data_IF_278598980070
#
_entry.id   IF_278598980070
#
_cell.length_a   1.000
_cell.length_b   1.000
_cell.length_c   1.000
_cell.angle_alpha   90.00
_cell.angle_beta   90.00
_cell.angle_gamma   90.00
#
_symmetry.space_group_name_H-M   'P 1'
#
loop_
_entity.id
_entity.type
_entity.pdbx_description
1 polymer ?
#
# COMPACT_ATOMS: atom_id res chain seq x y z
N UNK A 1 -2.71 -0.41 6.65
CA UNK A 1 -3.19 0.93 5.84
C UNK A 1 -3.88 1.77 7.18
N UNK A 2 -3.50 2.93 7.09
CA UNK A 2 -3.66 3.60 8.06
C UNK A 2 -4.04 5.45 7.61
N UNK A 3 -5.00 6.31 8.53
CA UNK A 3 -5.45 7.70 7.68
C UNK A 3 -6.55 7.50 6.69
N UNK A 4 -7.26 6.43 6.78
CA UNK A 4 -8.45 6.43 5.62
C UNK A 4 -9.65 7.33 6.38
N UNK A 5 -10.27 7.26 7.45
CA UNK A 5 -10.87 8.04 7.92
C UNK A 5 -10.82 9.73 7.64
N UNK A 6 -9.12 10.29 7.30
CA UNK A 6 -8.93 11.79 6.47
C UNK A 6 -9.41 11.70 5.20
N UNK A 7 -9.50 10.81 4.42
CA UNK A 7 -9.61 10.82 2.98
C UNK A 7 -10.89 10.69 3.01
N UNK A 8 -12.08 9.95 3.97
CA UNK A 8 -13.54 9.75 4.23
C UNK A 8 -14.00 11.24 4.43
N UNK A 9 -13.40 11.98 5.23
CA UNK A 9 -13.63 13.38 5.61
C UNK A 9 -13.40 14.14 4.24
N UNK A 10 -12.69 13.98 3.39
CA UNK A 10 -12.19 14.71 2.40
C UNK A 10 -13.45 14.45 1.19
N UNK A 11 -14.50 13.19 1.91
CA UNK A 11 -15.37 13.43 0.05
C UNK A 11 -14.72 11.49 -0.41
N UNK A 12 -14.01 11.25 -0.04
CA UNK A 12 -12.79 10.01 -0.72
C UNK A 12 -13.31 8.73 -0.13
N UNK A 13 -13.13 8.08 -1.41
CA UNK A 13 -13.51 6.23 -0.73
C UNK A 13 -12.24 5.80 -0.93
N UNK A 14 -11.64 5.36 -0.06
CA UNK A 14 -10.41 3.90 -0.04
C UNK A 14 -10.86 2.58 -0.48
N UNK A 15 -10.35 2.42 -1.48
CA UNK A 15 -10.57 1.23 -2.03
C UNK A 15 -9.26 -0.06 -1.33
N UNK A 16 -9.24 -1.04 -1.15
CA UNK A 16 -8.15 -2.11 -0.49
C UNK A 16 -8.38 -3.22 -1.53
N UNK A 17 -8.11 -3.12 -2.57
CA UNK A 17 -7.74 -4.59 -3.82
C UNK A 17 -6.44 -5.25 -3.50
N UNK A 18 -5.69 -4.95 -2.31
CA UNK A 18 -4.80 -6.32 -1.73
C UNK A 18 -4.59 -6.02 -0.60
N UNK A 19 -4.47 -6.56 0.52
CA UNK A 19 -4.13 -6.60 1.90
C UNK A 19 -2.85 -7.61 2.05
N UNK A 20 -2.71 -8.59 1.21
CA UNK A 20 -1.29 -9.17 1.38
C UNK A 20 0.13 -8.86 0.33
N UNK A 21 0.92 -9.12 0.35
CA UNK A 21 1.94 -9.22 -1.02
C UNK A 21 2.94 -10.07 -0.68
N UNK A 22 3.22 -10.94 -1.72
CA UNK A 22 4.42 -12.01 -1.85
C UNK A 22 5.97 -11.53 -1.73
N UNK A 23 6.55 -11.76 -0.69
CA UNK A 23 7.87 -11.50 -0.76
C UNK A 23 9.21 -12.59 -0.78
N UNK A 24 10.44 -12.30 -1.46
CA UNK A 24 11.72 -13.02 -0.85
C UNK A 24 12.14 -12.26 -0.18
N UNK A 25 12.94 -12.93 1.22
CA UNK A 25 13.63 -12.32 1.86
C UNK A 25 14.56 -13.28 2.58
N UNK A 26 15.69 -12.75 3.11
CA UNK A 26 16.31 -13.69 4.21
C UNK A 26 14.59 -13.91 5.61
N UNK A 27 15.45 -14.84 6.49
CA UNK A 27 14.12 -15.45 7.51
C UNK A 27 14.53 -14.00 8.02
N UNK A 28 15.56 -13.85 8.75
CA UNK A 28 15.93 -12.61 10.06
C UNK A 28 15.45 -11.31 9.35
N UNK A 29 14.92 -11.17 8.02
CA UNK A 29 14.54 -10.09 7.42
C UNK A 29 13.29 -9.69 7.12
N UNK A 30 12.68 -11.01 7.65
CA UNK A 30 10.88 -10.84 7.23
C UNK A 30 9.95 -9.52 7.91
N UNK A 31 9.94 -8.85 7.31
CA UNK A 31 8.71 -7.49 7.86
C UNK A 31 7.79 -8.32 8.71
N UNK A 32 7.16 -7.89 9.46
CA UNK A 32 5.91 -7.97 10.28
C UNK A 32 4.61 -7.67 9.74
N UNK A 33 4.81 -6.70 9.40
CA UNK A 33 3.60 -5.71 8.43
C UNK A 33 4.35 -4.46 7.76
N UNK A 34 3.53 -4.21 6.88
CA UNK A 34 3.86 -3.30 5.88
C UNK A 34 3.08 -2.34 5.63
N UNK A 35 3.26 -1.17 6.70
CA UNK A 35 2.16 0.23 7.26
C UNK A 35 2.32 1.27 5.42
N UNK A 36 1.18 0.99 4.72
CA UNK A 36 1.09 2.37 4.29
C UNK A 36 0.33 3.23 4.83
N UNK A 37 0.34 4.43 5.19
CA UNK A 37 -0.27 5.69 5.92
C UNK A 37 -0.74 6.65 4.56
N UNK A 38 -1.91 6.14 4.68
CA UNK A 38 -2.87 7.13 3.67
C UNK A 38 -3.04 8.47 3.99
N UNK A 39 -3.19 9.35 5.08
CA UNK A 39 -3.32 10.43 5.22
C UNK A 39 -2.69 11.47 4.67
N UNK A 40 -1.08 11.20 3.79
CA UNK A 40 -0.99 12.28 3.45
C UNK A 40 -1.41 12.43 2.05
N UNK A 41 -2.06 11.76 1.54
CA UNK A 41 -2.18 11.76 -0.03
C UNK A 41 -3.41 12.14 -0.29
N UNK A 42 -3.57 12.95 -1.62
CA UNK A 42 -4.76 13.22 -1.94
C UNK A 42 -6.02 12.37 -2.63
N UNK A 43 -7.50 12.38 -2.99
CA UNK A 43 -8.14 11.79 -4.12
C UNK A 43 -7.82 11.96 -5.32
N UNK A 44 -8.12 10.60 -5.75
CA UNK A 44 -7.47 10.09 -7.63
C UNK A 44 -5.88 9.78 -7.11
N UNK A 45 -4.99 9.16 -6.44
CA UNK A 45 -4.11 8.66 -6.13
C UNK A 45 -4.31 6.85 -5.62
N UNK A 46 -3.51 6.69 -6.85
CA UNK A 46 -3.35 4.85 -6.85
C UNK A 46 -2.11 4.43 -6.16
N UNK A 47 -1.80 3.33 -5.66
CA UNK A 47 -0.79 2.75 -4.63
C UNK A 47 -0.47 1.18 -5.61
N UNK A 48 0.59 0.79 -5.88
CA UNK A 48 1.10 -0.33 -6.77
C UNK A 48 2.20 -0.96 -6.10
N UNK A 49 2.68 -1.99 -5.96
CA UNK A 49 3.23 -2.41 -4.91
C UNK A 49 5.12 -2.23 -5.18
N UNK A 50 4.94 -1.52 -6.56
CA UNK A 50 6.20 -0.83 -6.78
C UNK A 50 5.80 0.50 -5.86
N UNK A 51 5.03 0.74 -5.08
CA UNK A 51 5.44 2.13 -4.22
C UNK A 51 5.66 1.94 -2.79
N UNK A 52 5.86 0.23 -2.90
CA UNK A 52 6.00 -0.21 -1.10
C UNK A 52 7.41 -0.15 -1.40
N UNK A 53 7.70 1.24 -0.26
CA UNK A 53 9.50 0.88 0.28
C UNK A 53 9.82 -0.63 1.22
N UNK A 54 10.11 -1.39 0.90
CA UNK A 54 10.91 -2.55 1.54
C UNK A 54 12.34 -2.35 1.58
N UNK A 55 12.75 -2.84 2.75
CA UNK A 55 14.39 -2.72 2.98
C UNK A 55 15.24 -3.77 1.95
N UNK A 56 16.26 -3.14 1.43
CA UNK A 56 17.08 -3.57 0.62
C UNK A 56 17.52 -5.43 0.09
N UNK A 57 17.12 -5.81 1.45
CA UNK A 57 16.99 -7.34 1.33
C UNK A 57 15.55 -7.85 0.87
N UNK A 58 14.80 -7.20 0.64
CA UNK A 58 13.60 -7.65 0.35
C UNK A 58 12.86 -7.57 -0.93
N UNK A 59 12.67 -8.98 -2.01
CA UNK A 59 12.03 -8.39 -3.19
C UNK A 59 10.83 -8.98 -3.46
N UNK A 60 9.69 -8.41 -3.76
CA UNK A 60 8.11 -8.54 -3.91
C UNK A 60 8.30 -9.71 -5.23
N UNK A 61 7.99 -11.02 -4.74
CA UNK A 61 7.34 -11.92 -6.09
C UNK A 61 6.26 -12.04 -6.66
N UNK A 62 5.63 -10.80 -6.95
CA UNK A 62 4.38 -10.37 -7.82
C UNK A 62 4.91 -9.20 -8.19
N UNK A 63 3.79 -8.81 -9.39
CA UNK A 63 3.81 -8.08 -10.40
C UNK A 63 3.38 -6.96 -9.97
N UNK A 64 4.69 -5.84 -9.86
CA UNK A 64 4.93 -4.57 -9.23
C UNK A 64 3.88 -3.51 -9.67
N UNK A 65 3.24 -3.28 -10.90
CA UNK A 65 2.14 -2.45 -11.75
C UNK A 65 1.12 -2.97 -10.75
N UNK A 66 0.67 -4.22 -9.88
CA UNK A 66 -0.13 -4.05 -9.02
C UNK A 66 -0.84 -3.49 -8.50
N UNK A 67 -1.79 -2.66 -8.28
CA UNK A 67 -2.79 -1.99 -7.78
C UNK A 67 -2.94 -2.53 -6.08
N UNK A 68 -3.04 -2.20 -5.15
CA UNK A 68 -2.95 -2.29 -3.86
C UNK A 68 -3.90 -1.71 -3.27
N UNK A 69 -4.00 0.16 -3.31
CA UNK A 69 -5.08 0.63 -2.85
C UNK A 69 -5.52 1.68 -4.18
N UNK A 70 -6.31 1.99 -4.24
CA UNK A 70 -7.02 2.69 -4.80
C UNK A 70 -7.50 4.18 -3.90
N UNK A 71 -7.52 5.41 -4.20
CA UNK A 71 -8.41 6.43 -3.59
C UNK A 71 -9.38 7.18 -4.63
N UNK A 72 -10.54 7.27 -4.49
CA UNK A 72 -11.50 7.91 -5.85
C UNK A 72 -12.36 8.79 -4.79
N UNK A 73 -12.95 9.81 -5.64
CA UNK A 73 -14.11 10.54 -5.25
C UNK A 73 -15.47 9.56 -5.33
N UNK A 74 -16.30 9.84 -4.00
CA UNK A 74 -17.18 9.00 -3.42
C UNK A 74 -18.34 9.44 -4.17
#
# INVERSE_FOLDING_TARGET
>A
FSGDELIMKKGGVVQKEKNSVKVRCPEEKLPNNIMVDLSQYDIGKTFRISDLELGEDITFMENLDSTIVSIFFG
#
